data_IF_545996937074
#
_entry.id   IF_545996937074
#
_cell.length_a   1.000
_cell.length_b   1.000
_cell.length_c   1.000
_cell.angle_alpha   90.00
_cell.angle_beta   90.00
_cell.angle_gamma   90.00
#
_symmetry.space_group_name_H-M   'P 1'
#
loop_
_entity.id
_entity.type
_entity.pdbx_description
1 polymer ?
#
# COMPACT_ATOMS: atom_id res chain seq x y z
N UNK A 1 6.18 9.24 2.45
CA UNK A 1 5.84 8.64 3.24
C UNK A 1 4.58 8.19 3.19
N UNK A 2 4.44 6.42 4.01
CA UNK A 2 3.36 5.88 3.77
C UNK A 2 2.43 6.01 4.83
N UNK A 3 1.27 6.48 4.92
CA UNK A 3 0.04 6.19 5.93
C UNK A 3 -0.11 4.84 5.26
N UNK A 4 -0.64 3.83 6.58
CA UNK A 4 -1.28 2.38 5.54
C UNK A 4 -1.50 1.32 7.48
N UNK A 5 -1.78 0.79 7.20
CA UNK A 5 -2.50 -0.29 8.29
C UNK A 5 -3.77 -1.32 8.28
N UNK A 6 -4.77 -0.99 9.12
CA UNK A 6 -5.95 -1.10 8.78
C UNK A 6 -6.48 -0.36 7.07
N UNK A 7 -7.25 0.12 7.42
CA UNK A 7 -8.17 1.37 6.38
C UNK A 7 -8.17 2.89 7.36
N UNK A 8 -6.64 3.56 6.96
CA UNK A 8 -6.85 4.88 7.30
C UNK A 8 -7.85 5.66 7.27
N UNK A 9 -8.59 5.70 6.19
CA UNK A 9 -9.72 6.54 5.95
C UNK A 9 -10.96 6.36 7.01
N UNK A 10 -10.59 5.25 8.07
CA UNK A 10 -11.41 5.80 9.04
C UNK A 10 -11.11 6.62 10.04
N UNK A 11 -10.40 7.44 9.73
CA UNK A 11 -9.89 8.71 10.33
C UNK A 11 -9.78 9.97 9.48
N UNK A 12 -10.43 9.98 8.70
CA UNK A 12 -9.51 10.77 7.51
C UNK A 12 -9.28 12.23 7.45
N UNK A 13 -9.72 12.64 8.90
CA UNK A 13 -8.89 14.25 9.50
C UNK A 13 -7.37 13.95 9.97
N UNK A 14 -7.26 12.54 10.78
CA UNK A 14 -5.89 12.25 10.51
C UNK A 14 -5.18 11.96 10.18
N UNK A 15 -5.37 11.30 8.67
CA UNK A 15 -4.64 11.25 7.50
C UNK A 15 -4.20 12.97 7.16
N UNK A 16 -5.90 13.62 6.75
CA UNK A 16 -4.97 14.73 6.34
C UNK A 16 -4.15 15.98 7.43
N UNK A 17 -3.96 15.72 8.24
CA UNK A 17 -3.14 15.98 9.65
C UNK A 17 -1.56 15.68 9.13
N UNK A 18 -1.64 14.19 9.42
CA UNK A 18 -0.19 13.23 9.01
C UNK A 18 0.43 13.78 7.48
N UNK A 19 -0.69 13.77 6.31
CA UNK A 19 0.01 14.56 5.08
C UNK A 19 0.48 16.10 4.89
N UNK A 20 -0.21 16.65 5.53
CA UNK A 20 0.10 18.46 5.86
C UNK A 20 1.56 18.30 6.51
N UNK A 21 1.91 17.35 7.78
CA UNK A 21 3.30 17.76 8.67
C UNK A 21 4.24 17.04 7.62
N UNK A 22 3.84 15.73 6.55
CA UNK A 22 4.48 15.22 5.57
C UNK A 22 5.00 16.38 4.39
N UNK A 23 4.49 16.97 3.98
CA UNK A 23 4.81 17.83 3.06
C UNK A 23 5.17 19.21 3.10
N UNK A 24 5.65 19.23 4.88
CA UNK A 24 7.15 20.07 4.51
C UNK A 24 8.33 19.37 4.50
N UNK A 25 8.67 17.98 4.34
CA UNK A 25 9.15 16.97 4.78
C UNK A 25 9.89 16.11 3.64
N UNK A 26 8.69 15.56 3.02
CA UNK A 26 8.67 14.85 1.82
C UNK A 26 8.18 15.13 0.28
N UNK A 27 8.89 15.30 -0.41
CA UNK A 27 8.71 15.62 -2.20
C UNK A 27 7.61 14.86 -2.72
N UNK A 28 7.61 13.58 -2.07
CA UNK A 28 6.44 12.58 -2.12
C UNK A 28 5.56 11.68 -1.24
N UNK A 29 4.12 11.76 -1.26
CA UNK A 29 3.30 11.22 -0.18
C UNK A 29 2.24 10.59 -0.71
N UNK A 30 2.28 9.03 -0.42
CA UNK A 30 1.44 8.04 -0.74
C UNK A 30 0.95 7.67 0.01
N UNK A 31 -0.68 7.15 0.05
CA UNK A 31 -2.05 7.14 1.35
C UNK A 31 -2.32 5.45 0.23
N UNK A 32 -2.10 4.24 1.00
CA UNK A 32 -2.68 3.48 0.77
C UNK A 32 -4.03 2.75 1.40
N UNK A 33 -4.97 2.73 0.51
CA UNK A 33 -6.28 2.33 1.03
C UNK A 33 -7.50 1.55 0.51
N UNK A 34 -8.39 1.01 0.88
CA UNK A 34 -9.11 0.17 0.19
C UNK A 34 -10.12 0.98 -0.26
N UNK A 35 -10.24 2.29 0.05
CA UNK A 35 -11.16 3.04 -0.72
C UNK A 35 -12.83 2.72 -0.11
N UNK A 36 -13.23 2.59 0.98
CA UNK A 36 -14.48 1.91 1.54
C UNK A 36 -14.64 3.10 2.23
N UNK A 37 -13.64 4.68 2.54
CA UNK A 37 -14.39 5.47 2.78
C UNK A 37 -13.84 7.01 2.02
N UNK A 38 -13.91 6.45 1.09
CA UNK A 38 -13.03 7.54 -0.10
C UNK A 38 -14.51 8.00 -0.74
N UNK A 39 -14.55 8.81 -0.59
CA UNK A 39 -15.73 10.39 -1.26
C UNK A 39 -14.79 11.59 -1.76
N UNK A 40 -15.88 11.90 -2.93
CA UNK A 40 -14.68 13.18 -3.30
C UNK A 40 -14.96 14.76 -2.70
N UNK A 41 -15.69 14.67 -1.75
CA UNK A 41 -15.00 15.55 -0.61
C UNK A 41 -13.64 15.07 0.16
N UNK A 42 -13.88 13.72 0.54
CA UNK A 42 -12.30 13.23 1.19
C UNK A 42 -10.58 13.35 0.27
N UNK A 43 -11.21 13.04 -0.57
CA UNK A 43 -10.50 13.03 -2.18
C UNK A 43 -9.99 14.22 -2.20
N UNK A 44 -10.92 15.34 -2.44
CA UNK A 44 -10.19 16.62 -2.38
C UNK A 44 -8.95 17.14 -1.59
N UNK A 45 -9.99 16.80 0.02
CA UNK A 45 -9.25 17.13 1.20
C UNK A 45 -8.03 16.69 1.26
N UNK A 46 -7.40 15.49 0.71
CA UNK A 46 -6.20 14.82 0.94
C UNK A 46 -5.73 15.05 -0.08
N UNK A 47 -6.22 15.65 -1.43
CA UNK A 47 -5.38 16.28 -2.28
C UNK A 47 -4.95 17.89 -1.50
N UNK A 48 -5.88 18.50 -1.41
CA UNK A 48 -5.32 19.99 -0.55
C UNK A 48 -4.32 19.71 0.35
N UNK A 49 -4.59 18.89 1.32
CA UNK A 49 -3.16 18.52 2.10
C UNK A 49 -1.90 18.22 1.56
N UNK A 50 -1.21 17.72 0.04
CA UNK A 50 -0.99 17.85 -0.07
C UNK A 50 -0.24 15.95 -0.59
N UNK A 51 -1.49 15.34 -0.54
CA UNK A 51 -1.48 13.83 -1.03
C UNK A 51 -1.00 13.99 -2.60
N UNK A 52 -0.15 13.46 -2.63
CA UNK A 52 0.71 12.97 -4.45
C UNK A 52 0.18 12.25 -5.38
N UNK A 53 -0.18 11.16 -4.14
CA UNK A 53 -0.92 9.48 -5.34
C UNK A 53 -1.72 8.83 -4.18
N UNK A 54 -2.99 7.36 -5.20
CA UNK A 54 -3.44 6.43 -3.82
C UNK A 54 -2.69 5.61 -4.49
N UNK A 55 -1.88 4.53 -3.33
CA UNK A 55 -2.10 3.05 -3.39
C UNK A 55 -3.37 2.36 -3.60
N UNK A 56 -4.16 2.07 -4.21
CA UNK A 56 -5.65 1.45 -4.06
C UNK A 56 -5.27 0.25 -3.79
N UNK A 57 -6.06 -0.51 -2.72
CA UNK A 57 -6.02 -2.15 -2.76
C UNK A 57 -7.34 -2.85 -3.17
N UNK A 58 -7.49 -3.53 -4.41
CA UNK A 58 -7.76 -3.68 -5.08
C UNK A 58 -7.58 -5.27 -5.29
N UNK A 59 -7.79 -6.52 -4.97
CA UNK A 59 -7.40 -8.01 -5.32
C UNK A 59 -8.08 -8.85 -5.98
N UNK A 60 -9.16 -8.09 -6.72
CA UNK A 60 -10.06 -8.72 -8.23
C UNK A 60 -10.66 -7.91 -9.37
N UNK A 61 -11.05 -8.23 -10.86
CA UNK A 61 -11.48 -7.22 -11.48
C UNK A 61 -12.45 -7.19 -10.92
N UNK A 62 -13.56 -8.59 -10.85
CA UNK A 62 -14.80 -8.21 -10.57
C UNK A 62 -15.36 -7.65 -8.95
N UNK A 63 -16.25 -6.81 -8.94
CA UNK A 63 -17.01 -6.19 -7.36
C UNK A 63 -17.18 -7.14 -6.68
N UNK A 64 -17.81 -8.47 -7.01
CA UNK A 64 -18.08 -9.26 -5.89
C UNK A 64 -17.35 -10.47 -5.32
N UNK A 65 -16.29 -10.40 -6.57
CA UNK A 65 -14.73 -11.26 -6.38
C UNK A 65 -14.06 -10.38 -5.66
N UNK A 66 -14.29 -9.47 -5.44
CA UNK A 66 -13.37 -8.29 -4.90
C UNK A 66 -13.93 -7.96 -3.26
N UNK A 67 -15.00 -8.06 -3.38
CA UNK A 67 -16.03 -8.11 -1.77
C UNK A 67 -15.65 -9.44 -1.28
N UNK A 68 -15.62 -10.67 -1.98
CA UNK A 68 -15.51 -11.81 -1.44
C UNK A 68 -14.12 -12.14 -0.97
N UNK A 69 -12.97 -11.15 -1.32
CA UNK A 69 -11.54 -11.04 -0.69
C UNK A 69 -11.33 -10.29 0.58
N UNK A 70 -12.18 -9.03 -0.10
CA UNK A 70 -11.66 -7.42 0.73
C UNK A 70 -13.02 -7.45 2.24
N UNK A 71 -13.95 -8.06 1.87
CA UNK A 71 -15.00 -7.70 2.68
C UNK A 71 -16.01 -6.74 2.08
N UNK A 72 -17.33 -7.27 2.53
CA UNK A 72 -18.82 -6.15 1.65
C UNK A 72 -18.43 -4.95 2.08
N UNK A 73 -17.94 -4.16 2.86
CA UNK A 73 -17.32 -2.73 2.63
C UNK A 73 -16.84 -2.25 1.56
N UNK A 74 -16.14 -3.46 0.54
CA UNK A 74 -15.28 -2.86 -0.67
C UNK A 74 -15.70 -2.07 -1.61
N UNK A 75 -15.47 -1.07 -1.92
CA UNK A 75 -16.23 -0.22 -2.85
C UNK A 75 -16.16 -0.95 -4.28
N UNK A 76 -17.01 -0.19 -5.13
CA UNK A 76 -16.80 -0.68 -7.06
C UNK A 76 -15.85 0.15 -7.28
N UNK A 77 -15.02 -0.54 -8.10
CA UNK A 77 -14.02 0.25 -9.22
C UNK A 77 -14.26 1.72 -9.43
N UNK A 78 -15.50 2.10 -10.16
CA UNK A 78 -16.14 3.19 -10.78
C UNK A 78 -15.83 4.45 -9.20
N UNK A 79 -16.27 3.89 -8.09
CA UNK A 79 -16.84 4.64 -7.07
C UNK A 79 -15.25 5.16 -6.97
N UNK A 80 -14.37 4.40 -6.43
CA UNK A 80 -13.27 4.89 -6.13
C UNK A 80 -12.86 5.88 -7.17
N UNK A 81 -12.35 5.25 -8.43
CA UNK A 81 -11.49 6.29 -9.39
C UNK A 81 -12.54 7.63 -9.62
N UNK A 82 -13.70 7.55 -9.77
CA UNK A 82 -14.66 8.53 -9.85
C UNK A 82 -14.53 9.84 -8.62
N UNK A 83 -14.11 9.38 -7.64
CA UNK A 83 -13.85 10.04 -6.18
C UNK A 83 -12.30 10.45 -6.60
N UNK A 84 -11.58 9.53 -6.82
CA UNK A 84 -9.92 9.63 -6.86
C UNK A 84 -9.46 10.63 -8.57
N UNK A 85 -10.23 10.70 -9.22
CA UNK A 85 -9.81 11.52 -10.92
C UNK A 85 -10.59 13.01 -10.14
N UNK A 86 -11.62 13.00 -9.76
CA UNK A 86 -12.54 14.17 -9.80
C UNK A 86 -11.88 15.58 -9.02
N UNK A 87 -10.31 14.59 -7.82
CA UNK A 87 -9.68 15.36 -7.46
C UNK A 87 -8.54 15.61 -7.69
N UNK A 88 -8.25 15.07 -8.82
CA UNK A 88 -7.18 15.05 -9.69
C UNK A 88 -5.83 14.44 -8.48
N UNK A 89 -6.57 13.22 -8.23
CA UNK A 89 -5.00 12.55 -7.45
C UNK A 89 -4.90 10.86 -8.27
N UNK A 90 -3.92 11.39 -8.59
CA UNK A 90 -3.41 9.97 -9.26
C UNK A 90 -3.14 8.57 -8.31
N UNK A 91 -3.87 7.67 -9.02
CA UNK A 91 -4.12 5.86 -8.73
C UNK A 91 -3.25 5.09 -8.85
N UNK A 92 -2.46 4.45 -8.18
CA UNK A 92 -1.70 2.78 -8.35
C UNK A 92 -2.65 2.40 -7.84
N UNK A 93 -2.94 1.28 -8.24
CA UNK A 93 -3.71 -0.35 -7.96
C UNK A 93 -2.78 -1.33 -7.54
N UNK A 94 -2.95 -1.56 -6.60
CA UNK A 94 -2.02 -2.42 -5.91
C UNK A 94 -2.80 -3.72 -5.41
N UNK A 95 -2.46 -5.02 -6.17
CA UNK A 95 -3.29 -6.37 -5.80
C UNK A 95 -2.38 -7.62 -5.40
N UNK A 96 -3.04 -8.13 -3.75
CA UNK A 96 -2.06 -8.84 -3.53
C UNK A 96 -2.56 -10.49 -4.64
N UNK A 97 -1.34 -10.70 -5.19
CA UNK A 97 -1.75 -12.07 -6.15
C UNK A 97 -1.81 -13.34 -4.52
N UNK A 98 -2.84 -14.29 -4.81
CA UNK A 98 -3.28 -15.16 -4.12
C UNK A 98 -4.02 -16.14 -4.95
N UNK A 99 -3.99 -17.23 -4.51
CA UNK A 99 -4.66 -18.61 -5.05
C UNK A 99 -6.56 -18.31 -4.86
N UNK A 100 -7.21 -17.28 -4.35
CA UNK A 100 -8.33 -16.65 -4.35
C UNK A 100 -8.47 -15.32 -5.22
N UNK A 101 -7.62 -15.32 -5.38
CA UNK A 101 -8.19 -13.40 -6.57
C UNK A 101 -7.17 -13.81 -7.85
N UNK A 102 -6.00 -12.86 -8.16
CA UNK A 102 -5.19 -12.84 -9.27
C UNK A 102 -4.09 -13.41 -8.76
N UNK A 103 -4.13 -14.78 -9.81
CA UNK A 103 -3.16 -15.81 -9.35
C UNK A 103 -2.07 -16.20 -10.68
N UNK A 104 -2.24 -15.55 -11.89
CA UNK A 104 -1.10 -16.01 -12.95
C UNK A 104 -0.77 -14.81 -14.00
N UNK A 105 -0.01 -14.71 -14.72
CA UNK A 105 0.39 -13.98 -15.55
C UNK A 105 -0.45 -13.44 -16.36
N UNK A 106 -1.79 -14.39 -16.71
CA UNK A 106 -2.54 -13.88 -17.67
C UNK A 106 -3.27 -13.17 -17.11
N UNK A 107 -3.93 -13.59 -15.53
CA UNK A 107 -5.47 -13.21 -14.90
C UNK A 107 -4.43 -11.36 -14.45
N UNK A 108 -3.16 -11.41 -14.23
CA UNK A 108 -2.26 -10.23 -13.97
C UNK A 108 -2.61 -9.35 -15.26
N UNK A 109 -2.88 -9.63 -16.41
CA UNK A 109 -3.03 -9.16 -17.47
C UNK A 109 -4.40 -8.49 -17.89
N UNK A 110 -5.00 -9.13 -16.95
CA UNK A 110 -6.72 -9.08 -17.55
C UNK A 110 -6.84 -8.24 -16.40
N UNK A 111 -6.32 -7.78 -15.10
CA UNK A 111 -6.30 -6.91 -14.57
C UNK A 111 -5.99 -5.45 -14.63
N UNK A 112 -4.93 -5.74 -15.28
CA UNK A 112 -3.96 -4.47 -15.79
C UNK A 112 -5.14 -3.42 -17.13
N UNK A 113 -5.46 -5.03 -17.83
CA UNK A 113 -6.18 -4.35 -19.23
C UNK A 113 -7.56 -3.50 -18.63
N UNK A 114 -8.20 -4.42 -17.89
CA UNK A 114 -9.51 -3.74 -16.98
C UNK A 114 -9.41 -1.96 -16.36
N UNK A 115 -7.87 -1.87 -16.15
CA UNK A 115 -8.33 -0.71 -14.42
C UNK A 115 -7.50 0.39 -15.62
N UNK A 116 -6.39 -0.32 -17.05
CA UNK A 116 -5.94 0.21 -18.10
C UNK A 116 -7.33 1.25 -18.60
N UNK A 117 -8.33 0.79 -19.04
CA UNK A 117 -9.41 1.59 -19.04
C UNK A 117 -10.36 2.29 -18.61
N UNK A 118 -10.03 1.90 -17.15
CA UNK A 118 -10.56 3.14 -16.20
C UNK A 118 -9.36 4.16 -15.87
N UNK A 119 -8.37 4.22 -17.08
CA UNK A 119 -7.41 5.54 -16.67
C UNK A 119 -6.23 5.14 -15.45
N UNK A 120 -6.16 4.01 -15.33
CA UNK A 120 -4.91 3.86 -14.15
C UNK A 120 -3.45 3.26 -15.09
N UNK A 121 -2.63 3.78 -14.73
CA UNK A 121 -1.20 3.52 -15.25
C UNK A 121 -0.35 2.88 -14.68
N UNK A 122 -0.39 3.24 -13.68
CA UNK A 122 0.28 1.85 -12.59
C UNK A 122 -0.40 1.09 -12.07
N UNK A 123 0.95 0.08 -11.27
CA UNK A 123 0.40 -1.17 -11.05
C UNK A 123 1.11 -1.68 -9.96
N UNK A 124 1.05 -1.96 -8.95
CA UNK A 124 2.12 -3.38 -7.88
C UNK A 124 1.18 -4.88 -7.30
N UNK A 125 1.82 -5.49 -7.87
CA UNK A 125 1.66 -6.58 -7.38
C UNK A 125 2.33 -7.55 -6.49
N UNK A 126 1.76 -7.60 -5.46
CA UNK A 126 2.64 -8.06 -3.84
C UNK A 126 2.09 -9.56 -3.57
N UNK A 127 2.84 -10.18 -3.23
CA UNK A 127 2.55 -11.54 -2.28
C UNK A 127 1.48 -11.45 -1.11
N UNK A 128 1.09 -12.41 -0.59
CA UNK A 128 0.46 -12.57 0.68
C UNK A 128 1.56 -12.31 1.53
N UNK A 129 1.54 -11.69 2.39
CA UNK A 129 2.25 -11.57 3.52
C UNK A 129 1.64 -12.69 4.75
N UNK A 130 3.02 -13.23 4.55
CA UNK A 130 3.52 -14.21 5.98
C UNK A 130 4.47 -13.72 6.94
N UNK A 131 3.83 -14.00 8.16
CA UNK A 131 4.09 -13.34 9.34
C UNK A 131 5.47 -13.59 9.45
N UNK A 132 6.21 -13.28 10.07
CA UNK A 132 7.63 -14.12 10.45
C UNK A 132 6.83 -14.30 12.09
N UNK A 133 8.32 -15.42 11.93
CA UNK A 133 8.21 -16.69 13.32
C UNK A 133 8.22 -15.47 14.14
N UNK A 134 8.37 -14.21 14.61
CA UNK A 134 8.42 -13.57 15.93
C UNK A 134 7.16 -12.95 15.92
N UNK A 135 6.42 -12.67 14.65
CA UNK A 135 4.91 -11.78 14.92
C UNK A 135 3.78 -12.86 15.67
N UNK A 136 3.23 -11.77 16.62
CA UNK A 136 2.04 -12.38 17.36
C UNK A 136 1.18 -13.16 16.12
N UNK A 137 0.73 -12.36 15.32
CA UNK A 137 0.40 -13.41 14.26
C UNK A 137 0.44 -14.72 13.49
N UNK A 138 2.21 -15.54 14.01
CA UNK A 138 2.97 -16.49 12.76
C UNK A 138 1.90 -17.53 13.10
N UNK A 139 1.23 -17.91 14.15
CA UNK A 139 0.38 -19.38 14.48
C UNK A 139 -1.11 -18.59 13.89
N UNK A 140 -1.81 -17.94 13.13
CA UNK A 140 -2.83 -17.17 13.05
C UNK A 140 -3.79 -18.23 12.00
N UNK A 141 -5.06 -18.28 12.15
CA UNK A 141 -5.32 -18.79 10.53
C UNK A 141 -4.91 -18.16 9.09
N UNK A 142 -5.34 -16.50 9.49
CA UNK A 142 -4.80 -15.92 8.60
C UNK A 142 -3.30 -15.76 7.76
N UNK A 143 -2.50 -16.17 9.03
CA UNK A 143 -1.27 -16.32 8.37
C UNK A 143 -0.92 -17.96 7.62
N UNK A 144 -1.57 -18.70 8.47
CA UNK A 144 -1.55 -20.12 7.41
C UNK A 144 -2.15 -20.01 6.26
N UNK A 145 -3.32 -19.26 6.00
CA UNK A 145 -3.84 -19.39 4.43
C UNK A 145 -2.76 -18.50 3.77
N UNK A 146 -2.36 -17.24 4.17
CA UNK A 146 -1.48 -16.55 3.32
C UNK A 146 -0.08 -17.43 2.98
N UNK A 147 0.63 -18.51 4.06
CA UNK A 147 1.54 -19.18 3.70
C UNK A 147 0.82 -20.38 2.10
N UNK A 148 -0.16 -20.57 2.16
CA UNK A 148 -1.19 -21.78 1.50
C UNK A 148 -1.26 -21.20 -0.08
N UNK A 149 -1.61 -19.86 0.10
CA UNK A 149 -1.96 -18.96 -1.01
C UNK A 149 -1.01 -18.15 -1.55
N UNK A 150 0.91 -18.56 -1.38
CA UNK A 150 1.42 -17.15 -2.09
C UNK A 150 1.80 -18.06 -3.39
N UNK A 151 1.55 -16.61 -4.26
CA UNK A 151 2.16 -17.23 -5.91
C UNK A 151 3.55 -15.95 -5.88
N UNK A 152 4.67 -17.02 -6.37
CA UNK A 152 5.99 -16.50 -5.86
C UNK A 152 6.44 -16.10 -7.45
N UNK A 153 5.58 -16.33 -8.56
CA UNK A 153 6.33 -16.05 -10.23
C UNK A 153 6.02 -15.01 -10.15
N UNK A 154 7.40 -13.91 -10.84
CA UNK A 154 7.14 -12.65 -11.56
C UNK A 154 6.29 -12.40 -12.96
N UNK A 155 4.90 -12.47 -12.44
CA UNK A 155 4.24 -12.21 -14.18
C UNK A 155 4.83 -11.27 -14.93
N UNK A 156 5.83 -10.50 -14.70
CA UNK A 156 6.54 -9.56 -15.82
C UNK A 156 8.23 -10.30 -16.16
N UNK A 157 8.42 -11.07 -15.75
CA UNK A 157 9.52 -11.82 -15.97
C UNK A 157 10.02 -11.41 -17.25
N UNK A 158 11.29 -11.11 -17.49
CA UNK A 158 11.78 -10.69 -19.10
C UNK A 158 10.85 -9.64 -19.95
N UNK A 159 9.80 -9.26 -19.50
CA UNK A 159 9.12 -8.24 -20.31
C UNK A 159 9.58 -6.53 -19.40
N UNK A 160 9.09 -5.89 -20.61
CA UNK A 160 9.36 -4.16 -20.41
C UNK A 160 10.54 -3.96 -20.19
N UNK A 161 11.08 -2.70 -20.24
CA UNK A 161 12.66 -2.41 -19.77
C UNK A 161 12.44 -1.75 -17.99
N UNK A 162 13.60 -1.75 -17.51
CA UNK A 162 13.58 -1.45 -16.34
C UNK A 162 13.90 -0.07 -15.79
N UNK A 163 13.01 0.45 -15.20
CA UNK A 163 13.17 2.12 -15.06
C UNK A 163 13.51 2.55 -13.58
N UNK A 164 13.30 1.56 -12.56
CA UNK A 164 13.83 1.44 -11.15
C UNK A 164 14.03 0.21 -10.54
N UNK A 165 14.43 0.24 -9.33
CA UNK A 165 14.44 -1.22 -8.44
C UNK A 165 14.09 -0.41 -7.22
N UNK A 166 13.45 -1.42 -6.42
CA UNK A 166 13.33 -1.23 -4.95
C UNK A 166 14.55 -1.82 -4.41
N UNK A 167 14.61 -0.89 -2.97
CA UNK A 167 15.93 -0.98 -2.28
C UNK A 167 16.51 -2.45 -1.85
N UNK A 168 15.55 -3.44 -1.73
CA UNK A 168 15.56 -4.94 -1.46
C UNK A 168 15.44 -6.01 -2.93
N UNK A 169 15.65 -5.09 -4.31
CA UNK A 169 15.76 -5.63 -5.52
C UNK A 169 14.72 -5.80 -6.52
N UNK A 170 13.52 -6.32 -5.63
CA UNK A 170 12.60 -6.16 -6.99
C UNK A 170 12.51 -5.16 -8.10
N UNK A 171 12.32 -5.45 -9.53
CA UNK A 171 12.11 -4.49 -10.16
C UNK A 171 10.55 -3.44 -10.77
N UNK A 172 11.21 -2.24 -10.91
CA UNK A 172 10.06 -1.64 -11.49
C UNK A 172 10.41 -1.43 -13.11
N UNK A 173 9.25 -1.79 -13.75
CA UNK A 173 8.91 -1.90 -14.69
C UNK A 173 8.29 -1.33 -15.81
N UNK A 174 8.42 -0.89 -17.20
CA UNK A 174 7.70 -0.06 -17.52
C UNK A 174 7.67 -1.27 -19.26
N UNK A 175 5.91 -1.36 -19.28
CA UNK A 175 5.38 -1.95 -20.54
C UNK A 175 4.53 -1.31 -21.37
N UNK A 176 4.85 -0.91 -22.16
CA UNK A 176 4.28 -0.01 -22.75
C UNK A 176 4.24 1.21 -22.28
N UNK A 177 2.64 1.57 -22.11
CA UNK A 177 2.03 2.80 -21.30
C UNK A 177 2.10 2.20 -19.81
N UNK A 178 2.08 1.46 -19.56
CA UNK A 178 2.27 0.98 -18.13
C UNK A 178 3.47 1.02 -17.25
N UNK A 179 3.26 1.37 -15.75
CA UNK A 179 4.34 0.82 -14.88
C UNK A 179 3.92 -0.10 -13.83
N UNK A 180 4.96 -1.21 -13.67
CA UNK A 180 4.74 -2.58 -12.92
C UNK A 180 5.44 -2.49 -12.28
N UNK A 181 5.36 -2.62 -11.29
CA UNK A 181 6.38 -3.57 -10.23
C UNK A 181 5.30 -4.66 -9.68
N UNK A 182 6.68 -6.17 -9.42
CA UNK A 182 6.21 -7.10 -9.07
C UNK A 182 6.78 -7.50 -7.68
N UNK A 183 6.29 -7.56 -5.99
CA UNK A 183 7.44 -7.46 -5.40
C UNK A 183 7.15 -8.27 -4.17
N UNK A 184 8.09 -8.84 -3.19
CA UNK A 184 8.10 -9.72 -2.09
C UNK A 184 8.67 -8.56 -1.08
N UNK A 185 7.85 -8.80 0.00
CA UNK A 185 8.27 -7.70 1.35
C UNK A 185 9.76 -7.86 1.90
N UNK A 186 10.24 -6.85 2.18
CA UNK A 186 11.80 -7.58 2.68
C UNK A 186 11.55 -7.84 4.49
N UNK A 187 12.10 -8.67 4.45
CA UNK A 187 11.97 -9.45 6.13
C UNK A 187 12.59 -8.65 7.12
N UNK A 188 11.71 -8.51 8.58
CA UNK A 188 12.39 -7.50 9.43
C UNK A 188 13.62 -6.85 9.48
N UNK A 189 14.28 -8.72 9.46
CA UNK A 189 15.78 -8.72 9.87
C UNK A 189 16.54 -7.82 8.32
N UNK A 190 15.81 -8.16 7.27
CA UNK A 190 16.63 -6.99 6.15
C UNK A 190 16.49 -5.96 6.66
N UNK A 191 15.01 -5.22 6.93
CA UNK A 191 14.88 -3.86 7.33
C UNK A 191 15.93 -3.32 8.57
N UNK A 192 16.25 -3.97 9.28
CA UNK A 192 16.86 -3.51 10.97
C UNK A 192 18.12 -3.39 10.15
N UNK A 193 18.80 -4.61 9.76
CA UNK A 193 20.38 -4.60 8.88
C UNK A 193 20.58 -3.80 8.55
N UNK A 194 19.64 -3.00 7.57
CA UNK A 194 20.24 -2.37 6.39
C UNK A 194 19.52 -0.85 7.04
N UNK A 195 18.75 -0.86 7.95
CA UNK A 195 18.31 1.02 8.88
C UNK A 195 17.22 1.50 7.28
N UNK A 196 16.56 0.43 6.95
CA UNK A 196 15.61 0.70 5.78
C UNK A 196 14.59 0.30 5.99
N UNK A 197 13.12 1.10 5.84
CA UNK A 197 11.58 0.41 6.35
C UNK A 197 10.92 0.37 5.29
N UNK A 198 10.29 -0.13 4.85
CA UNK A 198 9.05 -0.32 3.23
C UNK A 198 8.24 1.08 4.03
N UNK A 199 8.09 0.90 5.40
CA UNK A 199 6.88 1.50 5.78
C UNK A 199 7.37 2.05 7.14
N UNK A 200 7.25 2.99 7.83
CA UNK A 200 7.61 3.81 8.86
C UNK A 200 6.63 3.61 9.81
N UNK A 201 6.38 2.81 11.09
CA UNK A 201 5.27 3.27 12.00
C UNK A 201 5.90 4.17 13.26
N UNK A 202 5.54 5.24 12.99
CA UNK A 202 5.58 6.13 14.33
C UNK A 202 4.39 6.27 14.90
N UNK A 203 4.82 5.54 16.14
CA UNK A 203 4.43 6.30 17.39
C UNK A 203 4.03 7.43 18.27
N UNK A 204 3.06 7.62 18.63
CA UNK A 204 2.77 9.11 20.00
C UNK A 204 4.21 8.98 20.57
N UNK A 205 4.55 7.79 20.82
CA UNK A 205 6.03 8.54 21.77
C UNK A 205 7.33 8.59 21.24
N UNK A 206 7.24 8.74 19.69
CA UNK A 206 8.29 8.91 18.72
C UNK A 206 9.02 7.75 18.61
N UNK A 207 9.00 6.29 19.27
CA UNK A 207 9.19 5.54 18.37
C UNK A 207 8.91 4.83 16.97
N UNK A 208 10.21 4.49 16.14
CA UNK A 208 9.61 4.16 14.66
C UNK A 208 9.88 2.94 14.77
N UNK A 209 9.51 1.58 14.03
CA UNK A 209 9.44 0.62 13.99
C UNK A 209 9.55 0.00 12.53
N UNK A 210 10.11 -1.17 12.26
CA UNK A 210 10.18 -1.39 11.25
C UNK A 210 9.28 -2.07 10.86
N UNK A 211 8.72 -3.13 11.92
CA UNK A 211 7.29 -3.82 11.70
C UNK A 211 6.76 -2.94 13.25
N UNK A 212 5.29 -3.07 13.09
CA UNK A 212 4.83 -3.34 14.71
C UNK A 212 4.46 -4.54 15.16
N UNK A 213 4.77 -5.86 14.59
CA UNK A 213 4.46 -6.95 14.77
C UNK A 213 5.45 -7.96 15.96
N UNK A 214 6.63 -6.88 15.53
CA UNK A 214 8.07 -7.06 16.56
C UNK A 214 8.35 -6.27 16.68
N UNK A 215 8.60 -6.22 18.29
CA UNK A 215 8.80 -5.36 19.70
C UNK A 215 10.41 -4.67 19.41
N UNK A 216 11.25 -6.05 18.56
CA UNK A 216 12.87 -5.92 18.47
C UNK A 216 13.09 -5.13 16.96
N UNK A 217 11.76 -4.83 16.58
CA UNK A 217 12.24 -4.09 14.94
C UNK A 217 12.39 -2.31 15.42
N UNK A 218 12.83 -2.12 16.62
CA UNK A 218 13.23 -0.45 16.47
C UNK A 218 13.85 -0.09 16.14
N UNK A 219 13.61 1.25 15.01
CA UNK A 219 14.43 1.72 13.79
C UNK A 219 15.09 2.91 14.82
N UNK A 220 14.54 3.84 14.94
CA UNK A 220 14.93 5.36 15.35
C UNK A 220 13.94 5.48 16.87
N UNK A 221 14.58 6.45 17.44
CA UNK A 221 13.36 7.16 18.44
C UNK A 221 13.64 8.79 18.15
N UNK A 222 12.80 8.98 17.98
CA UNK A 222 12.82 10.60 17.21
C UNK A 222 12.93 11.34 18.76
N UNK A 223 13.43 12.49 18.92
CA UNK A 223 13.37 13.01 20.02
C UNK A 223 12.89 14.06 20.40
N UNK A 224 11.15 13.34 20.13
CA UNK A 224 9.99 14.36 20.63
C UNK A 224 10.50 15.13 21.96
N UNK A 225 11.16 16.21 22.06
CA UNK A 225 10.73 17.24 23.36
C UNK A 225 9.44 17.27 22.85
N UNK A 226 9.18 16.81 24.44
CA UNK A 226 7.07 16.94 24.57
C UNK A 226 7.08 18.83 24.16
N UNK A 227 6.35 18.60 22.97
CA UNK A 227 5.74 19.40 22.28
C UNK A 227 5.26 20.52 23.49
N UNK A 228 5.73 21.92 23.21
CA UNK A 228 5.62 22.63 24.37
C UNK A 228 4.21 23.14 24.52
N UNK A 229 3.59 22.81 25.32
CA UNK A 229 1.71 23.42 25.28
C UNK A 229 1.63 24.23 24.96
N UNK A 230 1.26 24.24 23.44
CA UNK A 230 0.56 25.66 23.47
C UNK A 230 -0.61 26.40 24.54
N UNK A 231 0.25 27.23 24.66
CA UNK A 231 -1.29 28.12 26.02
C UNK A 231 -1.71 29.03 25.05
N UNK A 232 -2.80 28.81 24.77
CA UNK A 232 -4.08 29.53 24.79
C UNK A 232 -5.38 28.60 25.38
#
# INVERSE_FOLDING_TARGET
>A
MVTGGGEPLLRPDECGRAIRLAADVFDEIALFTNGARLSSPVAAELRAAGLSYLCWSRHAVDDAENRAIMGDAAPTAEAVLAAAHGAGLPVRATCVMSTAGVVDPGQVWAYIGAFTALGITEFTFKHTYVASARSLFSSSDANLWCREHQIHADPFAGRGHVVGKLPWGPEIRRIGKVQVCHYYEPTPEWELRHRLARSSNLLADGRVYASLEDRASLLYRLDCSPMRAANR
#
